data_IF_753364907800
#
_entry.id   IF_753364907800
#
_cell.length_a   1.000
_cell.length_b   1.000
_cell.length_c   1.000
_cell.angle_alpha   90.00
_cell.angle_beta   90.00
_cell.angle_gamma   90.00
#
_symmetry.space_group_name_H-M   'P 1'
#
loop_
_entity.id
_entity.type
_entity.pdbx_description
1 polymer ?
#
# COMPACT_ATOMS: atom_id res chain seq x y z
N UNK A 1 16.40 23.30 15.87
CA UNK A 1 15.26 22.14 16.31
C UNK A 1 15.25 20.74 15.34
N UNK A 2 15.51 20.92 14.25
CA UNK A 2 15.55 20.15 13.23
C UNK A 2 16.92 19.10 13.26
N UNK A 3 17.88 20.14 13.51
CA UNK A 3 19.43 20.22 13.24
C UNK A 3 19.64 19.18 14.63
N UNK A 4 19.38 19.70 16.16
CA UNK A 4 19.32 19.22 17.12
C UNK A 4 19.14 17.65 17.28
N UNK A 5 17.74 17.27 16.82
CA UNK A 5 17.62 16.03 16.82
C UNK A 5 18.12 15.26 15.85
N UNK A 6 18.15 15.48 14.67
CA UNK A 6 19.40 14.67 13.87
C UNK A 6 20.82 14.45 14.73
N UNK A 7 21.34 15.27 15.44
CA UNK A 7 22.71 15.02 16.01
C UNK A 7 22.23 14.50 17.08
N UNK A 8 20.91 14.38 17.98
CA UNK A 8 20.77 13.51 19.04
C UNK A 8 20.06 11.88 18.73
N UNK A 9 19.66 11.78 17.03
CA UNK A 9 19.33 10.53 16.79
C UNK A 9 20.29 9.72 16.00
N UNK A 10 21.73 10.33 15.73
CA UNK A 10 23.06 9.55 15.35
C UNK A 10 24.02 9.42 16.53
N UNK A 11 23.54 9.78 17.41
CA UNK A 11 24.66 8.90 18.84
C UNK A 11 25.21 7.62 18.72
N UNK A 12 26.31 7.81 19.21
CA UNK A 12 26.72 6.20 18.61
C UNK A 12 26.29 5.44 19.90
N UNK A 13 25.92 5.77 20.78
CA UNK A 13 26.13 5.08 21.89
C UNK A 13 23.76 4.37 21.37
N UNK A 14 23.20 5.18 21.10
CA UNK A 14 22.28 4.14 20.66
C UNK A 14 22.52 3.21 19.14
N UNK A 15 23.56 3.34 18.59
CA UNK A 15 23.93 2.33 17.06
C UNK A 15 24.41 1.29 17.00
N UNK A 16 25.91 1.63 18.10
CA UNK A 16 27.35 0.97 18.32
C UNK A 16 27.11 0.45 19.33
N UNK A 17 27.81 -0.82 19.68
CA UNK A 17 27.84 -1.32 21.08
C UNK A 17 29.17 -0.54 21.85
N UNK A 18 29.12 -0.28 23.13
CA UNK A 18 30.01 0.38 24.25
C UNK A 18 31.39 -0.09 23.41
N UNK A 19 32.31 1.20 23.31
CA UNK A 19 33.52 1.11 22.84
C UNK A 19 33.65 1.54 21.36
N UNK A 20 32.64 1.79 20.56
CA UNK A 20 33.55 2.09 19.15
C UNK A 20 32.10 3.55 18.58
N UNK A 21 33.22 4.14 17.89
CA UNK A 21 32.37 5.44 17.35
C UNK A 21 32.17 5.87 16.01
N UNK A 22 31.20 5.98 15.79
CA UNK A 22 31.25 6.48 13.91
C UNK A 22 32.67 6.73 13.63
N UNK A 23 33.73 7.53 14.04
CA UNK A 23 34.82 7.65 13.64
C UNK A 23 35.64 6.80 13.41
N UNK A 24 35.07 5.64 14.23
CA UNK A 24 36.31 4.19 13.79
C UNK A 24 35.25 3.48 12.20
N UNK A 25 34.43 3.67 12.08
CA UNK A 25 33.64 3.60 10.69
C UNK A 25 34.21 4.06 9.62
N UNK A 26 34.36 5.40 9.84
CA UNK A 26 35.31 6.38 8.34
C UNK A 26 36.14 5.85 7.43
N UNK A 27 36.01 6.36 6.26
CA UNK A 27 37.02 5.26 4.94
C UNK A 27 38.45 5.52 5.40
N UNK A 28 38.85 4.20 5.54
CA UNK A 28 40.42 3.99 5.86
C UNK A 28 40.75 3.24 4.82
N UNK A 29 42.09 3.87 4.58
CA UNK A 29 42.95 3.05 3.43
C UNK A 29 42.57 2.94 2.13
N UNK A 30 41.41 3.89 2.11
CA UNK A 30 40.83 4.36 0.12
C UNK A 30 40.00 3.39 -0.18
N UNK A 31 39.19 2.63 0.51
CA UNK A 31 37.65 1.52 0.58
C UNK A 31 36.78 2.63 1.17
N UNK A 32 35.82 2.73 0.66
CA UNK A 32 34.55 3.40 0.91
C UNK A 32 33.71 2.84 1.09
N UNK A 33 33.68 3.42 2.98
CA UNK A 33 32.83 2.63 3.33
C UNK A 33 31.14 2.79 3.35
N UNK A 34 29.48 2.31 2.91
CA UNK A 34 28.83 2.38 3.16
C UNK A 34 28.12 3.19 5.04
N UNK A 35 28.07 4.24 4.43
CA UNK A 35 27.44 4.82 6.09
C UNK A 35 26.14 4.85 6.09
N UNK A 36 25.77 5.18 7.77
CA UNK A 36 24.27 4.34 8.10
C UNK A 36 23.30 5.91 7.41
N UNK A 37 24.53 6.51 7.10
CA UNK A 37 23.49 8.95 7.10
C UNK A 37 23.53 8.32 5.77
N UNK A 38 23.49 7.08 4.81
CA UNK A 38 23.17 7.30 3.33
C UNK A 38 21.59 6.51 3.45
N UNK A 39 21.27 5.97 4.13
CA UNK A 39 19.94 5.92 4.27
C UNK A 39 18.87 7.48 4.32
N UNK A 40 19.77 8.21 4.81
CA UNK A 40 18.93 9.06 4.02
C UNK A 40 18.62 9.79 2.60
N UNK A 41 19.67 9.00 1.99
CA UNK A 41 19.23 9.48 0.76
C UNK A 41 18.44 8.01 -0.14
N UNK A 42 17.84 7.25 0.62
CA UNK A 42 16.54 6.08 0.35
C UNK A 42 15.50 7.19 0.17
N UNK A 43 15.69 7.89 1.36
CA UNK A 43 14.30 9.32 1.12
C UNK A 43 13.52 9.40 -0.30
N UNK A 44 14.73 10.72 -0.81
CA UNK A 44 14.21 11.23 -1.82
C UNK A 44 14.04 9.96 -3.19
N UNK A 45 15.46 9.10 -3.27
CA UNK A 45 15.22 8.01 -3.75
C UNK A 45 13.82 6.85 -4.04
N UNK A 46 13.01 7.11 -2.81
CA UNK A 46 11.43 6.28 -2.49
C UNK A 46 10.72 7.32 -3.45
N UNK A 47 10.94 8.81 -2.95
CA UNK A 47 9.58 10.12 -3.84
C UNK A 47 10.28 9.85 -5.46
N UNK A 48 11.29 9.41 -5.84
CA UNK A 48 11.45 9.02 -7.27
C UNK A 48 10.61 7.92 -7.85
N UNK A 49 11.34 6.55 -7.02
CA UNK A 49 10.44 5.56 -7.37
C UNK A 49 8.71 5.61 -7.45
N UNK A 50 8.20 6.46 -6.38
CA UNK A 50 6.66 6.42 -6.72
C UNK A 50 6.53 7.13 -7.80
N UNK A 51 7.07 8.21 -8.60
CA UNK A 51 6.84 8.95 -9.64
C UNK A 51 7.09 7.97 -10.73
N UNK A 52 7.80 7.16 -10.78
CA UNK A 52 8.65 6.43 -11.92
C UNK A 52 7.81 5.14 -11.99
N UNK A 53 6.53 4.90 -10.85
CA UNK A 53 5.73 3.91 -10.71
C UNK A 53 4.53 4.12 -11.05
N UNK A 54 4.37 6.18 -11.41
CA UNK A 54 2.77 6.37 -11.15
C UNK A 54 3.00 6.35 -12.78
N UNK A 55 4.12 6.56 -13.93
CA UNK A 55 4.28 7.10 -14.93
C UNK A 55 4.17 5.66 -15.09
N UNK A 56 4.73 4.39 -14.78
CA UNK A 56 4.88 3.30 -15.48
C UNK A 56 3.78 2.64 -15.22
N UNK A 57 2.67 2.71 -14.25
CA UNK A 57 1.25 2.05 -14.39
C UNK A 57 0.67 2.74 -15.36
N UNK A 58 0.84 4.20 -15.82
CA UNK A 58 -0.11 4.96 -16.36
C UNK A 58 0.21 4.68 -17.89
N UNK A 59 1.54 5.07 -18.66
CA UNK A 59 2.46 4.65 -19.62
C UNK A 59 2.06 2.98 -20.67
N UNK A 60 3.06 2.03 -19.47
CA UNK A 60 2.68 0.95 -19.55
C UNK A 60 2.07 -0.14 -19.57
N UNK A 61 1.73 -0.25 -18.10
CA UNK A 61 0.73 -1.05 -17.24
C UNK A 61 -0.82 -0.95 -17.80
N UNK A 62 -1.57 0.31 -18.04
CA UNK A 62 -2.70 0.38 -18.66
C UNK A 62 -2.31 0.08 -20.14
N UNK A 63 -2.04 0.74 -21.31
CA UNK A 63 -1.83 0.17 -22.74
C UNK A 63 -1.55 -1.29 -22.65
N UNK A 64 -0.23 -1.99 -21.88
CA UNK A 64 -0.29 -3.50 -21.90
C UNK A 64 -1.63 -4.03 -21.58
N UNK A 65 -2.33 -3.96 -20.72
CA UNK A 65 -3.61 -4.60 -20.08
C UNK A 65 -4.58 -4.67 -21.31
N UNK A 66 -4.67 -3.68 -21.55
CA UNK A 66 -5.34 -3.53 -23.10
C UNK A 66 -5.46 -4.53 -24.03
N UNK A 67 -4.30 -4.52 -24.48
CA UNK A 67 -2.93 -5.19 -25.31
C UNK A 67 -3.48 -6.42 -25.65
N UNK A 68 -3.29 -7.05 -24.10
CA UNK A 68 -3.84 -8.55 -23.59
C UNK A 68 -5.32 -8.57 -23.29
N UNK A 69 -6.10 -7.65 -23.86
CA UNK A 69 -7.48 -7.58 -23.79
C UNK A 69 -7.84 -8.25 -22.49
N UNK A 70 -6.89 -7.41 -21.74
CA UNK A 70 -7.51 -7.48 -19.76
C UNK A 70 -8.90 -6.39 -19.76
N UNK A 71 -9.97 -7.20 -19.89
CA UNK A 71 -11.20 -6.34 -20.02
C UNK A 71 -11.72 -6.22 -18.54
N UNK A 72 -11.62 -4.86 -18.08
CA UNK A 72 -12.65 -4.06 -16.65
C UNK A 72 -13.86 -4.35 -16.97
N UNK A 73 -14.71 -5.42 -16.01
CA UNK A 73 -15.94 -5.69 -15.43
C UNK A 73 -16.60 -4.20 -15.74
N UNK A 74 -17.65 -4.04 -17.17
CA UNK A 74 -18.34 -3.10 -16.84
C UNK A 74 -19.43 -2.66 -15.23
N UNK A 75 -18.64 -1.73 -14.52
CA UNK A 75 -19.56 -1.79 -13.09
C UNK A 75 -20.50 -0.41 -13.38
N UNK A 76 -21.62 -0.53 -13.38
CA UNK A 76 -22.82 0.00 -13.68
C UNK A 76 -22.95 1.12 -11.93
N UNK A 77 -23.44 2.47 -12.23
CA UNK A 77 -22.84 2.69 -10.69
C UNK A 77 -24.59 2.62 -10.39
N UNK A 78 -24.89 2.58 -9.11
CA UNK A 78 -25.92 2.17 -8.37
C UNK A 78 -27.15 3.57 -8.71
N UNK A 79 -27.92 4.09 -8.59
CA UNK A 79 -28.84 4.53 -8.66
C UNK A 79 -28.91 5.34 -7.22
N UNK A 80 -28.07 6.61 -7.48
CA UNK A 80 -28.41 7.66 -6.28
C UNK A 80 -29.31 7.52 -5.45
N UNK A 81 -29.04 7.14 -4.81
CA UNK A 81 -29.94 7.10 -2.85
C UNK A 81 -29.17 7.64 -1.72
N UNK A 82 -29.45 8.85 -1.18
CA UNK A 82 -28.88 9.25 0.39
C UNK A 82 -28.61 8.60 0.93
N UNK A 83 -29.80 7.88 1.43
CA UNK A 83 -30.34 7.44 2.64
C UNK A 83 -29.35 5.70 2.76
N UNK A 84 -29.62 4.90 1.49
CA UNK A 84 -28.86 3.71 1.07
C UNK A 84 -27.24 3.99 1.55
N UNK A 85 -26.66 5.05 0.64
CA UNK A 85 -25.06 5.18 1.26
C UNK A 85 -24.90 5.43 2.37
N UNK A 86 -25.49 6.61 3.23
CA UNK A 86 -25.34 6.94 4.65
C UNK A 86 -25.00 5.58 5.20
N UNK A 87 -26.52 4.82 5.19
CA UNK A 87 -26.44 3.30 5.55
C UNK A 87 -25.18 2.54 5.33
N UNK A 88 -24.95 2.26 3.90
CA UNK A 88 -23.69 1.97 3.94
C UNK A 88 -22.68 2.29 4.21
N UNK A 89 -21.92 3.51 4.55
CA UNK A 89 -21.01 4.33 4.88
C UNK A 89 -20.89 4.14 6.41
N UNK A 90 -21.69 3.90 7.27
CA UNK A 90 -21.74 4.40 8.65
C UNK A 90 -22.13 2.38 9.74
N UNK A 91 -23.08 2.03 8.77
CA UNK A 91 -23.64 0.15 9.28
C UNK A 91 -22.78 -0.95 8.78
N UNK A 92 -23.17 -1.27 7.78
CA UNK A 92 -22.83 -2.40 7.12
C UNK A 92 -23.16 -2.74 5.78
N UNK A 93 -21.85 -3.22 5.32
CA UNK A 93 -22.28 -3.69 3.47
C UNK A 93 -23.36 -4.43 3.62
N UNK A 94 -23.68 -5.43 4.32
CA UNK A 94 -24.70 -6.07 4.02
C UNK A 94 -25.85 -6.04 5.36
N UNK A 95 -26.49 -5.75 4.73
CA UNK A 95 -27.87 -5.13 5.75
C UNK A 95 -28.69 -6.81 6.31
N UNK A 96 -29.20 -6.96 7.48
CA UNK A 96 -29.49 -7.72 8.17
C UNK A 96 -30.95 -7.81 8.05
N UNK A 97 -31.45 -6.44 8.18
CA UNK A 97 -32.67 -6.18 8.28
C UNK A 97 -33.22 -5.03 6.85
N UNK A 98 -32.90 -5.90 5.57
CA UNK A 98 -33.51 -5.26 4.22
C UNK A 98 -34.59 -4.69 4.18
N UNK A 99 -35.39 -5.16 4.59
CA UNK A 99 -37.16 -4.85 4.69
C UNK A 99 -37.45 -3.14 5.40
N UNK A 100 -36.99 -3.19 6.59
CA UNK A 100 -37.43 -1.81 6.94
C UNK A 100 -36.66 -0.65 6.44
N UNK A 101 -34.86 -0.98 5.23
CA UNK A 101 -34.46 0.11 4.59
C UNK A 101 -35.20 -0.12 3.12
N UNK A 102 -35.76 -0.78 2.74
CA UNK A 102 -36.39 -0.78 1.58
C UNK A 102 -37.59 0.02 1.60
N UNK A 103 -38.47 0.07 2.97
CA UNK A 103 -39.72 0.55 3.31
C UNK A 103 -39.37 2.38 3.54
N UNK A 104 -38.22 2.43 4.31
CA UNK A 104 -37.67 3.55 4.10
C UNK A 104 -37.23 4.66 3.37
N UNK A 105 -36.99 3.75 1.90
CA UNK A 105 -36.24 4.41 0.52
C UNK A 105 -37.61 4.50 -0.32
N UNK A 106 -39.10 3.71 -0.55
CA UNK A 106 -39.55 3.78 -1.25
C UNK A 106 -39.31 2.33 -1.92
N UNK A 107 -38.58 1.58 -2.02
CA UNK A 107 -38.10 0.83 -3.06
C UNK A 107 -38.51 -0.38 -2.33
N UNK A 108 -38.15 -1.33 -3.90
CA UNK A 108 -38.80 -2.70 -3.89
C UNK A 108 -37.40 -3.53 -2.83
N UNK A 109 -37.68 -5.07 -2.46
CA UNK A 109 -36.48 -5.43 -1.58
C UNK A 109 -35.44 -6.06 -2.53
N UNK A 110 -36.04 -6.35 -3.71
CA UNK A 110 -35.06 -6.44 -5.29
C UNK A 110 -34.32 -5.47 -5.18
N UNK A 111 -34.76 -4.47 -5.36
CA UNK A 111 -33.95 -3.41 -5.18
C UNK A 111 -33.32 -3.03 -4.78
N UNK A 112 -33.17 -2.82 -3.40
CA UNK A 112 -32.14 -2.37 -2.41
C UNK A 112 -31.14 -3.35 -2.44
N UNK A 113 -31.51 -4.74 -2.21
CA UNK A 113 -30.65 -6.32 -2.62
C UNK A 113 -29.87 -5.52 -4.05
N UNK A 114 -29.78 -5.31 -5.38
CA UNK A 114 -29.47 -4.74 -6.24
C UNK A 114 -28.41 -3.79 -6.18
N UNK A 115 -29.10 -2.90 -5.54
CA UNK A 115 -28.32 -1.62 -5.19
C UNK A 115 -27.22 -1.96 -4.16
N UNK A 116 -27.07 -2.60 -2.83
CA UNK A 116 -26.07 -3.49 -2.36
C UNK A 116 -25.03 -4.15 -3.41
N UNK A 117 -25.33 -4.93 -3.98
CA UNK A 117 -24.96 -5.74 -5.25
C UNK A 117 -23.39 -4.54 -5.71
N UNK A 118 -24.38 -3.97 -6.25
CA UNK A 118 -24.19 -2.74 -7.57
C UNK A 118 -22.15 -2.25 -6.45
N UNK A 119 -23.33 -2.03 -5.41
CA UNK A 119 -22.35 -0.74 -4.81
C UNK A 119 -20.93 -1.30 -3.91
N UNK A 120 -21.37 -2.40 -3.54
CA UNK A 120 -19.88 -3.77 -3.18
C UNK A 120 -19.40 -3.59 -4.56
N UNK A 121 -19.42 -4.20 -5.67
CA UNK A 121 -18.51 -4.38 -6.51
C UNK A 121 -18.09 -2.94 -6.87
N UNK A 122 -18.24 -1.88 -7.20
CA UNK A 122 -17.94 -0.84 -6.98
C UNK A 122 -16.71 -0.60 -6.09
N UNK A 123 -16.60 -1.03 -4.93
CA UNK A 123 -15.90 -1.43 -4.43
C UNK A 123 -14.40 -2.19 -4.48
N UNK A 124 -14.45 -2.72 -5.09
CA UNK A 124 -13.76 -4.09 -6.03
C UNK A 124 -12.42 -3.27 -6.65
N UNK A 125 -11.21 -3.66 -6.53
CA UNK A 125 -9.97 -2.92 -7.03
C UNK A 125 -10.58 -3.60 -8.57
N UNK A 126 -10.22 -2.52 -9.83
CA UNK A 126 -9.96 -3.21 -11.29
C UNK A 126 -9.17 -3.97 -11.49
N UNK A 127 -9.22 -4.54 -12.71
CA UNK A 127 -8.47 -5.79 -13.13
C UNK A 127 -7.10 -5.37 -13.53
N UNK A 128 -7.51 -4.25 -14.69
CA UNK A 128 -6.36 -3.35 -14.80
C UNK A 128 -5.35 -2.75 -14.44
N UNK A 129 -6.25 -2.20 -12.91
CA UNK A 129 -5.21 -1.92 -12.16
C UNK A 129 -4.30 -2.73 -10.82
N UNK A 130 -4.89 -4.24 -10.92
CA UNK A 130 -4.12 -4.93 -10.35
C UNK A 130 -2.95 -5.91 -11.27
N UNK A 131 -3.45 -5.49 -12.69
CA UNK A 131 -2.59 -6.00 -13.58
C UNK A 131 -1.18 -4.95 -13.87
N UNK A 132 -1.59 -3.69 -13.71
CA UNK A 132 -0.46 -2.29 -13.63
C UNK A 132 0.42 -2.61 -12.44
N UNK A 133 -0.52 -2.91 -11.26
CA UNK A 133 0.40 -3.19 -10.01
C UNK A 133 1.63 -4.19 -10.41
N UNK A 134 1.31 -5.27 -10.74
CA UNK A 134 1.58 -6.61 -11.03
C UNK A 134 2.82 -6.61 -11.85
N UNK A 135 2.68 -5.41 -13.24
CA UNK A 135 3.24 -5.95 -14.18
C UNK A 135 4.33 -4.62 -13.71
N UNK A 136 4.09 -3.69 -12.71
CA UNK A 136 5.82 -2.82 -12.05
C UNK A 136 6.57 -3.20 -11.55
N UNK A 137 5.99 -4.25 -10.68
CA UNK A 137 6.85 -5.24 -9.59
C UNK A 137 7.74 -6.20 -10.46
N UNK A 138 7.26 -6.85 -11.59
CA UNK A 138 7.57 -7.59 -12.29
C UNK A 138 9.11 -7.07 -13.13
N UNK A 139 8.44 -5.79 -13.32
CA UNK A 139 10.09 -4.86 -14.58
C UNK A 139 10.48 -4.58 -13.16
N UNK A 140 10.64 -3.63 -11.84
CA UNK A 140 11.43 -3.66 -11.02
C UNK A 140 12.04 -4.86 -10.65
N UNK A 141 11.42 -6.22 -10.26
CA UNK A 141 12.53 -6.99 -9.79
C UNK A 141 13.37 -8.30 -10.69
N UNK A 142 12.67 -7.59 -12.38
CA UNK A 142 13.30 -8.30 -13.36
C UNK A 142 14.43 -7.47 -13.93
N UNK A 143 14.58 -5.81 -13.75
CA UNK A 143 15.57 -4.94 -13.46
C UNK A 143 16.55 -5.60 -12.33
N UNK A 144 16.04 -5.60 -11.33
CA UNK A 144 16.87 -5.67 -9.94
C UNK A 144 18.06 -7.21 -10.23
N UNK A 145 16.64 -8.22 -10.15
CA UNK A 145 18.03 -9.14 -10.97
C UNK A 145 19.00 -9.59 -11.85
N UNK A 146 18.88 -8.83 -13.07
CA UNK A 146 19.61 -8.35 -13.99
C UNK A 146 20.84 -7.15 -14.16
N UNK A 147 20.61 -6.34 -12.91
CA UNK A 147 21.93 -5.69 -11.85
C UNK A 147 22.06 -6.37 -11.11
N UNK A 148 22.16 -7.54 -10.26
CA UNK A 148 22.51 -8.33 -9.45
C UNK A 148 23.65 -9.11 -10.26
N UNK A 149 23.13 -9.70 -11.28
CA UNK A 149 24.18 -10.68 -12.11
C UNK A 149 25.18 -10.04 -12.88
N UNK A 150 24.68 -8.39 -13.09
CA UNK A 150 25.90 -7.52 -13.87
C UNK A 150 26.93 -7.35 -12.48
N UNK A 151 26.49 -7.06 -11.36
CA UNK A 151 27.20 -6.94 -10.10
C UNK A 151 27.96 -7.82 -9.50
N UNK A 152 27.11 -8.79 -9.75
CA UNK A 152 27.76 -10.20 -9.40
C UNK A 152 29.22 -10.76 -10.35
N UNK A 153 29.43 -10.33 -11.26
CA UNK A 153 30.43 -10.61 -12.35
C UNK A 153 31.63 -9.26 -11.59
N UNK A 154 31.27 -8.30 -11.51
CA UNK A 154 32.50 -7.17 -10.96
C UNK A 154 32.44 -6.80 -9.54
N UNK A 155 32.54 -7.51 -8.36
CA UNK A 155 31.76 -7.26 -6.93
C UNK A 155 32.62 -6.00 -6.37
N UNK A 156 32.90 -5.18 -7.09
CA UNK A 156 34.29 -4.20 -6.81
C UNK A 156 33.69 -2.63 -6.91
N UNK A 157 32.13 -3.13 -7.71
CA UNK A 157 32.17 -1.62 -8.64
C UNK A 157 31.12 -0.47 -7.81
N UNK A 158 31.14 0.39 -7.53
CA UNK A 158 30.61 1.36 -6.82
C UNK A 158 29.45 1.68 -7.44
N UNK A 159 28.86 1.07 -8.27
CA UNK A 159 27.74 0.53 -8.89
C UNK A 159 27.11 -0.24 -8.01
N UNK A 160 27.86 -1.17 -6.92
CA UNK A 160 26.96 -1.72 -5.35
C UNK A 160 25.95 -1.04 -4.63
N UNK A 161 27.03 0.03 -4.25
CA UNK A 161 26.22 0.84 -3.07
C UNK A 161 24.53 1.45 -4.01
N UNK A 162 24.49 1.97 -5.18
CA UNK A 162 23.16 2.55 -5.43
C UNK A 162 22.69 1.44 -6.09
N UNK A 163 23.04 0.07 -6.51
CA UNK A 163 21.69 -0.82 -6.13
C UNK A 163 21.03 -1.43 -5.06
N UNK A 164 22.10 -1.09 -4.19
CA UNK A 164 21.19 -1.56 -2.44
C UNK A 164 20.49 -0.33 -2.14
N UNK A 165 20.72 1.11 -1.95
CA UNK A 165 20.03 1.99 -1.79
C UNK A 165 18.67 2.28 -2.91
N UNK A 166 18.80 1.86 -4.08
CA UNK A 166 17.56 1.28 -4.76
C UNK A 166 16.63 0.34 -4.30
N UNK A 167 17.21 -0.64 -4.06
CA UNK A 167 16.63 -1.96 -3.67
C UNK A 167 15.64 -1.80 -2.46
N UNK A 168 16.60 -0.45 -1.05
CA UNK A 168 15.66 -0.50 0.20
C UNK A 168 14.47 1.22 -0.15
N UNK A 169 14.68 1.55 -1.39
CA UNK A 169 14.06 2.26 -1.85
C UNK A 169 12.80 2.14 -2.41
N UNK A 170 12.69 0.90 -2.66
CA UNK A 170 11.23 0.05 -3.75
C UNK A 170 10.81 -0.44 -2.47
N UNK A 171 11.53 -0.86 -1.30
CA UNK A 171 10.83 -1.49 -0.16
C UNK A 171 10.17 -1.03 0.37
N UNK A 172 10.40 0.58 0.71
CA UNK A 172 9.96 1.59 1.13
C UNK A 172 9.09 2.34 0.67
N UNK A 173 9.10 2.06 -0.70
CA UNK A 173 7.96 2.76 -2.05
C UNK A 173 7.13 1.94 -1.14
N UNK A 174 6.84 0.86 -1.33
CA UNK A 174 5.79 -0.53 -1.05
C UNK A 174 5.11 -0.52 0.02
N UNK A 175 6.27 0.00 1.28
CA UNK A 175 5.44 0.12 2.36
C UNK A 175 4.82 1.36 2.65
N UNK A 176 5.09 2.21 2.58
CA UNK A 176 4.09 3.97 1.80
C UNK A 176 2.57 3.61 1.16
N UNK A 177 3.08 2.69 -0.07
CA UNK A 177 1.98 2.44 -0.74
C UNK A 177 0.75 1.46 -0.48
N UNK A 178 1.45 0.64 0.47
CA UNK A 178 0.14 -0.02 1.55
C UNK A 178 -0.18 0.49 2.02
N UNK A 179 -0.56 1.42 2.66
CA UNK A 179 -1.91 1.97 3.49
C UNK A 179 -2.78 2.24 2.02
N UNK A 180 -2.33 2.51 0.85
CA UNK A 180 -3.30 3.11 -0.48
C UNK A 180 -3.43 1.98 -1.62
N UNK A 181 -2.49 0.86 -1.64
CA UNK A 181 -2.76 -0.10 -2.40
C UNK A 181 -3.43 -1.28 -1.59
N UNK A 182 -4.67 -0.70 -2.16
CA UNK A 182 -5.98 -1.90 -2.11
C UNK A 182 -6.49 -2.04 -0.68
N UNK A 183 -7.71 -1.70 -0.72
CA UNK A 183 -8.45 -1.86 0.88
C UNK A 183 -8.75 -3.18 0.85
N UNK A 184 -8.26 -4.14 0.87
CA UNK A 184 -8.73 -5.46 0.29
C UNK A 184 -9.66 -5.77 2.03
N UNK A 185 -11.45 -6.44 1.34
CA UNK A 185 -11.85 -6.88 1.87
C UNK A 185 -11.68 -7.88 3.17
N UNK A 186 -11.28 -7.52 3.94
CA UNK A 186 -10.98 -8.43 5.14
C UNK A 186 -10.09 -7.12 6.03
N UNK A 187 -10.89 -6.20 6.86
CA UNK A 187 -11.06 -6.81 8.55
C UNK A 187 -11.94 -5.61 9.42
N UNK A 188 -12.90 -5.18 8.33
CA UNK A 188 -14.13 -4.03 8.45
C UNK A 188 -15.55 -5.34 9.00
N UNK A 189 -15.44 -6.55 8.74
CA UNK A 189 -15.86 -7.67 8.87
C UNK A 189 -16.04 -7.96 10.37
N UNK A 190 -14.52 -8.50 10.39
CA UNK A 190 -14.53 -8.94 11.78
C UNK A 190 -14.27 -7.55 13.21
N UNK A 191 -13.77 -5.91 12.73
CA UNK A 191 -14.54 -5.27 13.90
C UNK A 191 -15.98 -4.93 13.74
N UNK A 192 -17.06 -5.29 13.06
CA UNK A 192 -18.32 -4.88 13.24
C UNK A 192 -18.43 -6.26 13.67
N UNK A 193 -18.27 -7.13 13.58
CA UNK A 193 -18.53 -8.65 14.20
C UNK A 193 -18.16 -8.60 15.28
N UNK A 194 -16.98 -8.33 16.09
CA UNK A 194 -16.42 -7.76 17.61
C UNK A 194 -17.48 -6.70 18.01
N UNK A 195 -17.77 -5.70 17.60
CA UNK A 195 -18.60 -4.78 18.18
C UNK A 195 -19.93 -5.29 18.00
N UNK A 196 -20.87 -6.02 17.54
CA UNK A 196 -21.80 -6.32 17.00
C UNK A 196 -21.92 -7.23 18.74
N UNK A 197 -20.89 -8.33 18.86
CA UNK A 197 -20.57 -9.22 20.03
C UNK A 197 -20.81 -8.24 21.10
N UNK A 198 -19.94 -7.07 21.09
CA UNK A 198 -19.62 -6.30 22.43
C UNK A 198 -20.98 -5.25 22.83
N UNK A 199 -22.19 -5.73 21.96
CA UNK A 199 -23.10 -4.85 22.02
C UNK A 199 -24.31 -5.33 22.68
N UNK A 200 -24.20 -6.87 22.18
CA UNK A 200 -25.54 -7.72 22.70
C UNK A 200 -24.53 -8.34 24.00
N UNK A 201 -23.37 -8.49 24.73
CA UNK A 201 -22.86 -8.76 26.02
C UNK A 201 -23.49 -7.44 26.69
N UNK A 202 -22.92 -6.12 26.44
CA UNK A 202 -23.75 -5.21 27.28
C UNK A 202 -25.10 -5.03 27.66
N UNK A 203 -26.09 -5.43 26.51
CA UNK A 203 -27.49 -5.74 27.08
C UNK A 203 -27.95 -7.05 26.98
N UNK A 204 -27.24 -7.66 27.61
CA UNK A 204 -27.26 -9.23 28.69
C UNK A 204 -26.94 -8.63 30.19
N UNK A 205 -25.97 -8.15 30.15
CA UNK A 205 -25.37 -7.68 31.54
C UNK A 205 -26.35 -6.33 32.00
N UNK A 206 -27.25 -6.06 31.33
CA UNK A 206 -28.07 -4.93 32.25
C UNK A 206 -29.49 -5.28 32.21
N UNK A 207 -29.68 -6.59 32.28
CA UNK A 207 -30.79 -7.17 32.79
C UNK A 207 -30.28 -8.07 34.12
#
# INVERSE_FOLDING_TARGET
MLFTLYESFWKDEYWLPSGYTWADLEDSDGITYPHPKDLLAVIPTTFVLLVIRYVSERFIGLPLSKALGVRDSIRTKPIPNPILESFFQTHSKSPTKLNHLASQCSLSMRQAERWFRHRRNQERPLLSKKFSETCWRFLFYFCSLSGGFLIFYNPLNPALYWWYIMEISFYFSLLLTLSFDIKRKSNRGHHSHVRKKISRKKSLSSL
#
